data_IF_419970119856
#
_entry.id   IF_419970119856
#
_cell.length_a   1.000
_cell.length_b   1.000
_cell.length_c   1.000
_cell.angle_alpha   90.00
_cell.angle_beta   90.00
_cell.angle_gamma   90.00
#
_symmetry.space_group_name_H-M   'P 1'
#
loop_
_entity.id
_entity.type
_entity.pdbx_description
1 polymer ?
#
# COMPACT_ATOMS: atom_id res chain seq x y z
N UNK A 1 0.99 -11.11 12.67
CA UNK A 1 0.88 -10.37 11.39
C UNK A 1 1.05 -8.96 11.06
N UNK A 2 1.41 -8.18 9.84
CA UNK A 2 1.46 -6.97 9.82
C UNK A 2 0.80 -6.76 8.33
N UNK A 3 0.23 -5.67 8.51
CA UNK A 3 -0.67 -5.44 6.63
C UNK A 3 -0.80 -4.41 6.65
N UNK A 4 -0.96 -3.66 5.03
CA UNK A 4 -1.78 -2.75 4.77
C UNK A 4 -1.89 -2.34 3.10
N UNK A 5 -2.96 -1.84 2.66
CA UNK A 5 -3.31 -1.08 1.00
C UNK A 5 -2.31 -0.07 0.54
N UNK A 6 -2.13 0.14 -0.40
CA UNK A 6 -1.56 1.38 -0.85
C UNK A 6 -0.25 2.05 -0.30
N UNK A 7 -0.08 2.85 0.31
CA UNK A 7 0.48 3.31 0.90
C UNK A 7 0.98 2.90 2.32
N UNK A 8 -0.16 2.46 2.60
CA UNK A 8 0.13 1.02 3.76
C UNK A 8 0.61 0.16 3.97
N UNK A 9 0.67 -0.92 2.31
CA UNK A 9 1.18 -1.55 2.07
C UNK A 9 3.00 -1.71 2.42
N UNK A 10 3.10 0.05 1.18
CA UNK A 10 4.81 0.30 1.77
C UNK A 10 5.37 0.36 3.34
N UNK A 11 4.26 0.36 3.94
CA UNK A 11 4.35 0.88 5.82
C UNK A 11 4.33 -0.76 6.25
N UNK A 12 4.32 -1.07 5.93
CA UNK A 12 3.95 -2.84 6.39
C UNK A 12 4.77 -3.81 6.06
N UNK A 13 5.33 -3.56 4.91
CA UNK A 13 6.74 -4.47 4.30
C UNK A 13 7.96 -3.55 5.21
N UNK A 14 7.69 -2.01 5.29
CA UNK A 14 8.79 -1.36 5.72
C UNK A 14 9.25 -1.52 7.13
N UNK A 15 8.28 -1.79 8.01
CA UNK A 15 7.93 -1.44 9.64
C UNK A 15 8.34 -2.85 9.77
N UNK A 16 7.94 -4.36 9.09
CA UNK A 16 8.51 -5.65 8.99
C UNK A 16 9.85 -5.64 8.96
N UNK A 17 10.14 -4.96 7.86
CA UNK A 17 11.97 -5.24 7.43
C UNK A 17 12.91 -4.79 8.72
N UNK A 18 12.63 -3.43 9.72
CA UNK A 18 13.38 -2.58 10.24
C UNK A 18 13.07 -3.11 11.61
N UNK A 19 11.73 -4.04 12.10
CA UNK A 19 11.33 -4.33 13.54
C UNK A 19 12.78 -5.76 13.82
N UNK A 20 12.69 -5.31 15.20
CA UNK A 20 13.83 -6.38 16.11
C UNK A 20 12.92 -7.51 16.15
N UNK A 21 11.40 -7.69 16.20
CA UNK A 21 10.18 -8.73 16.07
C UNK A 21 9.82 -8.68 14.29
N UNK A 22 10.11 -10.26 14.17
CA UNK A 22 9.33 -9.93 12.52
C UNK A 22 7.90 -10.45 12.96
N UNK A 23 7.02 -9.99 11.77
CA UNK A 23 5.81 -10.53 12.11
C UNK A 23 5.79 -11.93 11.52
N UNK A 24 4.55 -12.67 11.73
CA UNK A 24 4.41 -14.08 11.34
C UNK A 24 3.61 -14.13 9.78
N UNK A 25 3.70 -13.40 9.43
CA UNK A 25 2.72 -12.98 8.57
C UNK A 25 3.14 -11.76 7.90
N UNK A 26 2.80 -11.49 6.56
CA UNK A 26 3.05 -10.19 5.56
C UNK A 26 1.32 -10.04 4.78
N UNK A 27 0.77 -9.49 4.95
CA UNK A 27 -0.91 -8.68 3.78
C UNK A 27 -0.26 -7.80 3.07
N UNK A 28 -0.36 -7.86 2.01
CA UNK A 28 -0.18 -6.83 1.08
C UNK A 28 -1.03 -6.39 0.36
N UNK A 29 -1.94 -5.24 -0.04
CA UNK A 29 -3.03 -4.77 -0.74
C UNK A 29 -2.51 -4.13 -1.49
N UNK A 30 -2.78 -3.97 -2.86
CA UNK A 30 -2.64 -2.96 -4.09
C UNK A 30 -1.74 -1.89 -3.37
N UNK A 31 -0.48 -2.76 -3.31
CA UNK A 31 0.62 -1.80 -2.52
C UNK A 31 1.32 -0.88 -3.63
N UNK A 32 1.76 0.29 -2.93
CA UNK A 32 2.87 1.26 -3.39
C UNK A 32 4.37 0.29 -3.70
N UNK A 33 4.25 -0.55 -4.14
CA UNK A 33 5.81 -1.28 -3.27
C UNK A 33 6.69 -1.49 -4.49
N UNK A 34 7.07 -0.53 -6.11
CA UNK A 34 8.06 -0.28 -6.82
C UNK A 34 7.94 1.41 -6.41
N UNK A 35 8.99 1.94 -5.40
CA UNK A 35 9.15 3.18 -5.12
C UNK A 35 9.94 3.73 -5.87
N UNK A 36 11.07 3.00 -7.02
CA UNK A 36 12.40 2.91 -8.02
C UNK A 36 11.52 3.27 -9.21
N UNK A 37 10.06 3.26 -9.66
CA UNK A 37 9.16 3.60 -10.91
C UNK A 37 9.23 4.67 -10.52
N UNK A 38 9.24 5.37 -12.06
CA UNK A 38 9.18 6.65 -12.62
C UNK A 38 7.80 7.76 -11.70
N UNK A 39 7.22 6.92 -11.71
CA UNK A 39 6.32 7.56 -11.02
C UNK A 39 6.45 7.94 -9.59
N UNK A 40 7.40 7.21 -8.80
CA UNK A 40 7.54 7.86 -7.60
C UNK A 40 8.95 8.46 -7.74
N UNK A 41 9.66 8.66 -8.71
CA UNK A 41 11.08 9.02 -8.34
C UNK A 41 11.25 10.46 -9.83
N UNK A 42 10.04 10.48 -10.37
CA UNK A 42 10.19 11.76 -11.46
C UNK A 42 9.03 12.70 -11.26
N UNK A 43 9.30 13.98 -11.09
CA UNK A 43 7.47 14.89 -10.37
C UNK A 43 6.69 14.90 -12.56
N UNK A 44 5.49 14.97 -12.04
CA UNK A 44 4.86 14.28 -13.18
C UNK A 44 3.31 15.17 -12.39
N UNK A 45 1.99 14.21 -13.00
CA UNK A 45 0.87 13.87 -12.96
C UNK A 45 0.73 13.23 -11.51
N UNK A 46 -0.47 13.70 -10.98
CA UNK A 46 -0.80 12.86 -9.71
C UNK A 46 -1.36 11.84 -10.04
N UNK A 47 -1.91 10.71 -9.05
CA UNK A 47 -2.24 9.77 -8.96
C UNK A 47 -3.15 9.06 -9.75
N UNK A 48 -4.28 10.32 -9.74
CA UNK A 48 -5.59 10.42 -10.48
C UNK A 48 -5.37 11.13 -11.92
N UNK A 49 -4.42 10.91 -12.47
CA UNK A 49 -3.81 12.09 -14.10
C UNK A 49 -3.95 13.63 -14.09
N UNK A 50 -4.61 14.19 -13.04
CA UNK A 50 -4.75 15.51 -12.77
C UNK A 50 -2.77 16.44 -13.24
N UNK A 51 -3.28 17.07 -14.07
CA UNK A 51 -1.99 17.66 -14.18
C UNK A 51 -0.64 17.97 -12.90
N UNK A 52 0.38 18.11 -13.25
CA UNK A 52 1.47 18.84 -12.28
C UNK A 52 1.15 20.48 -11.38
N UNK A 53 1.60 20.36 -10.37
CA UNK A 53 1.28 21.66 -9.38
C UNK A 53 2.06 22.12 -8.94
N UNK A 54 2.14 23.58 -9.02
CA UNK A 54 3.20 24.27 -8.22
C UNK A 54 2.71 23.86 -6.58
N UNK A 55 3.59 22.73 -5.60
CA UNK A 55 3.44 22.10 -4.73
C UNK A 55 3.93 23.06 -3.64
N UNK A 56 5.23 24.05 -4.13
CA UNK A 56 5.87 24.45 -2.72
C UNK A 56 5.00 25.77 -1.91
N UNK A 57 3.87 26.54 -1.88
CA UNK A 57 3.08 26.91 -1.27
C UNK A 57 2.15 25.86 0.11
N UNK A 58 2.45 25.03 -0.22
CA UNK A 58 1.52 23.58 0.30
C UNK A 58 2.92 23.31 1.36
N UNK A 59 4.01 22.92 0.96
CA UNK A 59 4.87 22.70 1.50
C UNK A 59 5.26 23.70 2.60
N UNK A 60 5.14 24.81 2.13
CA UNK A 60 5.45 26.50 3.34
C UNK A 60 4.64 26.41 4.19
N UNK A 61 3.34 25.82 4.06
CA UNK A 61 2.37 26.12 5.23
C UNK A 61 2.35 24.55 5.65
N UNK A 62 2.61 23.69 5.24
CA UNK A 62 3.25 22.45 6.29
C UNK A 62 3.76 22.53 7.43
N UNK A 63 5.11 23.56 6.55
CA UNK A 63 6.36 23.61 7.57
C UNK A 63 5.66 24.38 8.67
N UNK A 64 4.75 25.36 8.24
CA UNK A 64 4.55 26.61 9.10
C UNK A 64 3.45 25.82 10.47
N UNK A 65 2.49 25.48 9.79
CA UNK A 65 1.36 24.72 10.53
C UNK A 65 2.60 23.55 11.98
N UNK A 66 3.58 23.03 11.53
CA UNK A 66 4.64 22.41 11.72
C UNK A 66 5.42 22.90 13.09
N UNK A 67 5.57 24.16 12.92
CA UNK A 67 6.14 24.85 13.91
C UNK A 67 5.77 25.43 15.02
N UNK A 68 4.36 26.24 14.52
CA UNK A 68 3.65 26.97 15.18
C UNK A 68 2.70 25.38 16.39
N UNK A 69 2.52 24.36 15.68
CA UNK A 69 2.26 23.62 16.64
C UNK A 69 0.22 23.25 16.68
N UNK A 70 0.09 23.99 15.33
CA UNK A 70 -1.41 23.37 14.78
C UNK A 70 -1.31 22.39 14.05
N UNK A 71 -0.34 21.50 14.12
CA UNK A 71 -0.89 19.91 13.05
C UNK A 71 -1.12 18.87 14.51
N UNK A 72 -1.93 18.60 14.15
CA UNK A 72 -3.02 17.63 14.91
C UNK A 72 -2.89 16.73 14.18
N UNK A 73 -2.67 15.46 14.63
CA UNK A 73 -2.79 14.23 14.72
C UNK A 73 -4.09 13.85 14.18
N UNK A 74 -4.53 13.42 13.09
CA UNK A 74 -5.70 12.27 12.87
C UNK A 74 -5.62 11.13 12.63
N UNK A 75 -6.36 10.69 13.10
CA UNK A 75 -7.00 8.98 12.84
C UNK A 75 -7.57 8.90 11.53
N UNK A 76 -8.21 10.00 11.29
CA UNK A 76 -9.32 10.12 10.39
C UNK A 76 -9.83 11.35 10.20
N UNK A 77 -10.07 11.50 9.06
CA UNK A 77 -10.86 13.02 8.34
C UNK A 77 -12.39 12.71 7.11
N UNK A 78 -13.41 13.49 7.74
CA UNK A 78 -14.37 13.07 6.47
C UNK A 78 -13.85 13.52 5.23
N UNK A 79 -14.21 12.91 4.00
CA UNK A 79 -14.09 12.87 2.82
C UNK A 79 -14.59 14.46 2.42
N UNK A 80 -13.71 15.82 1.90
CA UNK A 80 -14.12 16.73 1.62
C UNK A 80 -14.60 16.76 0.14
N UNK A 81 -16.03 17.73 0.45
CA UNK A 81 -17.31 17.74 -0.38
C UNK A 81 -16.64 18.69 -1.96
N UNK A 82 -15.58 19.34 -1.65
CA UNK A 82 -14.90 19.63 -2.81
C UNK A 82 -13.35 19.88 -2.93
N UNK A 83 -12.81 18.87 -2.94
CA UNK A 83 -11.48 18.31 -2.90
C UNK A 83 -10.18 19.53 -3.02
N UNK A 84 -10.56 20.51 -4.15
CA UNK A 84 -10.24 20.97 -4.56
C UNK A 84 -9.70 22.67 -3.76
N UNK A 85 -10.40 22.63 -2.56
CA UNK A 85 -10.18 23.30 -1.80
C UNK A 85 -9.94 22.83 -0.13
N UNK A 86 -10.22 21.80 0.52
CA UNK A 86 -8.61 21.25 1.15
C UNK A 86 -7.57 21.00 0.95
N UNK A 87 -6.55 21.70 2.31
CA UNK A 87 -5.43 21.91 2.18
C UNK A 87 -4.63 20.50 2.00
N UNK A 88 -5.25 19.25 2.52
CA UNK A 88 -4.67 17.95 2.95
C UNK A 88 -4.89 17.19 1.39
N UNK A 89 -6.00 17.23 0.46
CA UNK A 89 -5.97 17.15 -0.78
C UNK A 89 -5.05 17.80 -1.56
N UNK A 90 -4.88 19.00 -1.58
CA UNK A 90 -3.98 19.90 -2.02
C UNK A 90 -2.15 19.39 -1.82
N UNK A 91 -1.96 19.06 -0.31
CA UNK A 91 -0.86 18.31 0.05
C UNK A 91 -0.67 17.02 -0.67
N UNK A 92 -1.53 16.19 -0.56
CA UNK A 92 -1.31 14.93 -1.16
C UNK A 92 -0.64 14.87 -3.05
N UNK A 93 -1.78 15.82 -3.73
CA UNK A 93 -1.47 16.24 -4.74
C UNK A 93 0.13 16.85 -5.48
N UNK A 94 0.19 17.24 -3.92
CA UNK A 94 1.68 18.29 -3.73
C UNK A 94 2.72 16.61 -3.95
N UNK A 95 2.45 16.12 -2.94
CA UNK A 95 3.55 14.51 -2.64
C UNK A 95 4.08 14.03 -3.66
N UNK A 96 2.39 13.55 -4.47
CA UNK A 96 2.37 12.85 -5.87
C UNK A 96 3.40 13.52 -6.90
N UNK A 97 2.88 15.06 -7.24
CA UNK A 97 3.46 15.68 -8.31
C UNK A 97 4.80 15.63 -8.25
N UNK A 98 5.56 16.14 -7.73
CA UNK A 98 6.89 16.59 -6.79
C UNK A 98 7.70 15.07 -6.44
N UNK A 99 7.18 13.87 -6.75
CA UNK A 99 7.85 12.91 -6.42
C UNK A 99 8.22 12.54 -5.35
N UNK A 100 7.54 13.26 -4.04
CA UNK A 100 8.16 13.41 -2.98
C UNK A 100 7.31 12.15 -1.60
N UNK A 101 6.19 11.76 -2.55
CA UNK A 101 4.80 10.96 -1.74
C UNK A 101 6.18 9.56 -0.36
N UNK A 102 7.12 9.18 -1.54
CA UNK A 102 7.91 8.13 -1.08
C UNK A 102 8.54 8.51 0.76
N UNK A 103 9.23 9.85 0.63
CA UNK A 103 10.14 10.04 1.30
C UNK A 103 9.29 10.78 2.74
N UNK A 104 7.91 11.07 2.03
CA UNK A 104 6.87 12.15 3.02
C UNK A 104 6.54 10.39 3.89
N UNK A 105 5.97 9.53 3.26
CA UNK A 105 5.54 8.13 4.02
C UNK A 105 6.70 7.32 4.82
N UNK A 106 8.03 7.59 4.65
CA UNK A 106 9.40 6.81 5.47
C UNK A 106 9.33 7.39 6.46
N UNK A 107 8.98 9.17 6.47
CA UNK A 107 9.69 10.10 7.49
C UNK A 107 11.23 10.13 7.84
N UNK A 108 11.63 9.48 6.89
CA UNK A 108 13.48 9.38 6.56
C UNK A 108 13.52 9.62 5.08
N UNK A 109 14.74 10.39 5.32
CA UNK A 109 15.20 10.71 4.02
C UNK A 109 16.63 9.70 3.48
N UNK A 110 16.32 8.60 2.05
CA UNK A 110 17.64 7.93 2.03
C UNK A 110 17.21 6.09 2.95
N UNK A 111 16.08 6.13 3.68
CA UNK A 111 15.57 4.49 4.00
C UNK A 111 15.19 3.15 3.01
N UNK A 112 15.16 4.04 1.76
CA UNK A 112 15.09 3.37 0.43
C UNK A 112 15.83 2.49 0.04
N UNK A 113 16.90 2.75 0.04
CA UNK A 113 17.81 1.76 -0.79
C UNK A 113 18.31 0.23 0.17
N UNK A 114 17.83 0.75 1.66
CA UNK A 114 17.86 -0.54 2.79
C UNK A 114 16.68 -2.21 2.31
N UNK A 115 16.07 -0.90 1.92
CA UNK A 115 14.69 -1.61 1.99
C UNK A 115 14.92 -3.67 0.36
N UNK A 116 15.66 -2.92 -0.63
CA UNK A 116 15.57 -4.42 -1.72
C UNK A 116 17.10 -4.86 -1.55
N UNK A 117 17.98 -4.10 -0.33
CA UNK A 117 19.07 -4.83 -0.09
C UNK A 117 19.27 -6.08 0.70
N UNK A 118 18.15 -6.72 1.42
CA UNK A 118 18.05 -8.16 1.78
C UNK A 118 17.66 -8.13 2.96
N UNK A 119 17.24 -7.69 3.75
CA UNK A 119 16.00 -7.72 5.12
C UNK A 119 16.04 -9.16 5.45
N UNK A 120 17.29 -9.60 5.74
CA UNK A 120 16.60 -11.11 6.31
C UNK A 120 15.61 -11.65 7.36
N UNK A 121 15.12 -13.05 6.98
CA UNK A 121 14.13 -13.26 8.15
C UNK A 121 12.93 -12.36 7.88
N UNK A 122 12.57 -11.91 6.97
CA UNK A 122 10.96 -11.20 6.62
C UNK A 122 10.30 -12.44 6.33
N UNK A 123 8.94 -12.58 6.98
CA UNK A 123 7.97 -14.22 6.81
C UNK A 123 7.30 -13.83 5.68
N UNK A 124 6.64 -14.92 5.72
CA UNK A 124 6.00 -15.15 3.88
C UNK A 124 4.96 -14.24 3.81
N UNK A 125 5.29 -13.74 2.59
CA UNK A 125 4.33 -12.52 2.12
C UNK A 125 3.69 -13.00 1.18
N UNK A 126 2.12 -12.17 1.35
CA UNK A 126 1.17 -12.39 0.38
C UNK A 126 0.80 -10.94 0.19
N UNK A 127 0.45 -11.13 -0.99
CA UNK A 127 -0.06 -9.79 -1.84
C UNK A 127 -0.84 -9.82 -2.81
N UNK A 128 -2.05 -9.10 -2.76
CA UNK A 128 -3.09 -8.91 -3.61
C UNK A 128 -3.31 -7.74 -4.08
N UNK A 129 -3.47 -8.02 -5.23
CA UNK A 129 -3.84 -6.71 -6.48
C UNK A 129 -3.81 -6.73 -7.99
N UNK A 130 -5.77 -6.41 -7.91
CA UNK A 130 -6.50 -6.84 -9.36
C UNK A 130 -5.67 -5.74 -10.42
N UNK A 131 -5.64 -6.45 -11.58
CA UNK A 131 -4.67 -6.18 -12.82
C UNK A 131 -5.70 -5.23 -13.57
N UNK A 132 -6.85 -4.70 -13.36
CA UNK A 132 -7.77 -3.59 -13.96
C UNK A 132 -7.66 -2.46 -12.40
N UNK A 133 -6.49 -2.59 -11.30
CA UNK A 133 -6.49 -1.42 -10.61
C UNK A 133 -6.46 0.08 -11.75
N UNK A 134 -7.52 1.02 -11.15
CA UNK A 134 -7.66 2.13 -11.99
C UNK A 134 -7.22 3.01 -11.11
N UNK A 135 -6.32 3.19 -10.11
CA UNK A 135 -5.87 4.40 -8.75
C UNK A 135 -4.22 3.64 -8.54
N UNK A 136 -3.88 2.74 -8.71
CA UNK A 136 -2.50 1.97 -8.35
C UNK A 136 -2.10 1.03 -9.54
N UNK A 137 -1.08 1.52 -10.18
CA UNK A 137 -0.45 0.29 -11.44
C UNK A 137 0.08 -0.86 -10.67
N UNK A 138 -0.94 -2.11 -11.10
CA UNK A 138 -0.36 -3.35 -10.86
C UNK A 138 0.78 -3.67 -10.80
N UNK A 139 1.78 -3.54 -11.74
CA UNK A 139 2.93 -3.83 -11.92
C UNK A 139 4.01 -3.80 -10.92
N UNK A 140 3.70 -2.09 -10.33
CA UNK A 140 4.57 -2.57 -9.07
C UNK A 140 4.44 -3.79 -8.01
N UNK A 141 3.62 -4.51 -8.03
CA UNK A 141 3.55 -5.17 -6.91
C UNK A 141 4.57 -6.91 -7.91
N UNK A 142 3.74 -6.91 -8.95
CA UNK A 142 4.50 -7.81 -9.93
C UNK A 142 5.92 -7.71 -9.64
N UNK A 143 6.94 -6.61 -10.39
CA UNK A 143 7.72 -6.35 -9.84
C UNK A 143 8.17 -6.69 -8.67
N UNK A 144 7.92 -6.14 -7.41
CA UNK A 144 7.81 -6.50 -6.08
C UNK A 144 8.02 -8.02 -5.76
N UNK A 145 7.05 -8.33 -6.04
CA UNK A 145 6.71 -10.15 -5.80
C UNK A 145 7.92 -10.90 -6.28
N UNK A 146 8.45 -10.63 -7.92
CA UNK A 146 9.80 -10.76 -8.30
C UNK A 146 11.07 -11.37 -7.61
N UNK A 147 10.64 -9.63 -7.42
CA UNK A 147 12.23 -9.47 -7.05
C UNK A 147 12.45 -9.71 -5.17
N UNK A 148 11.73 -10.32 -4.50
CA UNK A 148 11.56 -10.51 -3.42
C UNK A 148 11.43 -12.42 -3.01
N UNK A 149 10.95 -13.24 -4.70
CA UNK A 149 10.93 -14.48 -4.79
C UNK A 149 12.42 -14.83 -5.52
N UNK A 150 13.44 -13.51 -6.04
CA UNK A 150 14.67 -14.07 -6.21
C UNK A 150 15.33 -14.05 -5.15
N UNK A 151 15.75 -13.11 -4.39
CA UNK A 151 15.71 -13.27 -2.64
C UNK A 151 15.91 -14.07 -1.46
N UNK A 152 14.81 -15.41 -2.19
CA UNK A 152 14.29 -16.37 -1.72
C UNK A 152 13.42 -16.25 -0.59
N UNK A 153 12.72 -15.18 -0.27
CA UNK A 153 11.59 -14.74 0.34
C UNK A 153 10.38 -15.97 0.10
N UNK A 154 8.97 -16.48 0.46
CA UNK A 154 8.25 -17.59 0.50
C UNK A 154 7.30 -16.20 -0.22
N UNK A 155 6.43 -16.09 -1.20
CA UNK A 155 5.46 -15.00 -1.91
C UNK A 155 4.38 -15.73 -2.15
N UNK A 156 3.23 -15.15 -1.76
CA UNK A 156 2.24 -15.93 -2.41
C UNK A 156 1.52 -14.44 -3.42
N UNK A 157 1.23 -14.50 -4.42
CA UNK A 157 0.38 -13.83 -5.44
C UNK A 157 -1.04 -13.59 -6.03
N UNK A 158 -2.20 -13.13 -5.57
CA UNK A 158 -3.46 -13.07 -5.95
C UNK A 158 -2.83 -11.42 -6.77
N UNK A 159 -3.15 -12.15 -8.02
CA UNK A 159 -3.79 -11.08 -9.33
C UNK A 159 -4.97 -10.95 -10.20
N UNK A 160 -6.06 -11.02 -9.70
CA UNK A 160 -7.60 -11.35 -10.48
C UNK A 160 -7.03 -9.97 -11.48
N UNK A 161 -8.24 -10.82 -12.78
CA UNK A 161 -8.11 -9.67 -13.54
C UNK A 161 -9.30 -8.65 -13.99
N UNK A 162 -10.30 -8.97 -12.47
CA UNK A 162 -11.03 -8.27 -12.55
C UNK A 162 -11.38 -7.57 -11.29
N UNK A 163 -10.63 -6.99 -10.62
CA UNK A 163 -10.34 -6.67 -8.95
C UNK A 163 -10.29 -5.60 -9.22
N UNK A 164 -11.36 -4.38 -10.04
CA UNK A 164 -10.62 -2.56 -9.91
C UNK A 164 -10.61 -2.03 -8.47
N UNK A 165 -9.64 -0.64 -8.26
CA UNK A 165 -9.51 -0.16 -7.21
C UNK A 165 -10.47 -0.06 -6.16
N UNK A 166 -10.33 -0.83 -4.97
CA UNK A 166 -11.29 -1.11 -3.66
C UNK A 166 -12.24 -1.46 -3.90
N UNK A 167 -12.42 -3.07 -4.87
CA UNK A 167 -13.10 -3.75 -5.24
C UNK A 167 -14.13 -4.53 -4.12
N UNK A 168 -13.45 -4.71 -2.67
CA UNK A 168 -13.74 -5.16 -1.74
C UNK A 168 -14.75 -4.50 -1.39
N UNK A 169 -14.81 -3.55 -0.93
CA UNK A 169 -15.72 -2.21 -0.64
C UNK A 169 -16.76 -2.31 -1.16
N UNK A 170 -16.66 -1.93 -2.27
CA UNK A 170 -17.70 -2.04 -3.43
C UNK A 170 -18.63 -3.55 -3.96
N UNK A 171 -18.17 -4.68 -3.25
CA UNK A 171 -18.86 -5.41 -3.13
C UNK A 171 -20.43 -5.57 -2.31
N UNK A 172 -19.76 -4.52 -1.32
CA UNK A 172 -20.94 -4.68 -0.08
C UNK A 172 -20.80 -5.50 1.33
N UNK A 173 -21.79 -5.53 1.81
CA UNK A 173 -21.55 -6.67 2.89
C UNK A 173 -21.97 -8.63 2.60
N UNK A 174 -20.41 -8.65 2.10
CA UNK A 174 -20.65 -10.38 1.46
C UNK A 174 -19.76 -11.28 2.54
N UNK A 175 -20.38 -11.93 2.97
CA UNK A 175 -19.75 -12.84 3.43
C UNK A 175 -19.10 -13.50 2.42
N UNK A 176 -17.44 -13.77 2.86
CA UNK A 176 -17.22 -14.51 1.77
C UNK A 176 -16.64 -15.89 2.30
N UNK A 177 -17.37 -16.46 3.62
CA UNK A 177 -16.75 -17.49 3.88
C UNK A 177 -18.31 -18.58 3.82
N UNK A 178 -18.98 -17.98 3.67
CA UNK A 178 -20.75 -18.60 3.35
C UNK A 178 -20.40 -19.53 2.20
N UNK A 179 -20.66 -20.69 1.92
CA UNK A 179 -20.74 -21.35 1.31
C UNK A 179 -21.95 -21.21 -0.17
N UNK A 180 -22.99 -20.53 0.61
CA UNK A 180 -24.17 -20.02 -0.20
C UNK A 180 -24.01 -18.99 -0.91
N UNK A 181 -22.68 -18.17 -0.50
CA UNK A 181 -23.09 -16.91 -0.84
C UNK A 181 -22.44 -17.07 -2.44
N UNK A 182 -23.62 -16.45 -3.13
CA UNK A 182 -23.10 -16.12 -4.70
C UNK A 182 -21.77 -15.69 -5.09
N UNK A 183 -20.93 -16.20 -5.62
CA UNK A 183 -19.68 -15.85 -6.26
C UNK A 183 -20.15 -14.81 -7.18
N UNK A 184 -20.28 -13.38 -7.21
CA UNK A 184 -20.68 -12.13 -7.77
C UNK A 184 -19.79 -11.70 -8.09
N UNK A 185 -18.62 -11.85 -7.77
CA UNK A 185 -17.09 -11.15 -8.30
C UNK A 185 -15.99 -12.28 -8.06
N UNK A 186 -15.21 -12.47 -9.56
CA UNK A 186 -14.22 -13.24 -9.57
C UNK A 186 -13.11 -12.81 -8.38
N UNK A 187 -13.32 -11.95 -8.23
CA UNK A 187 -12.23 -10.95 -6.91
C UNK A 187 -12.42 -11.59 -5.71
N UNK A 188 -13.76 -11.94 -5.27
CA UNK A 188 -13.84 -12.76 -4.06
C UNK A 188 -13.47 -13.82 -3.69
N UNK A 189 -13.06 -14.45 -4.91
CA UNK A 189 -12.67 -15.86 -4.97
C UNK A 189 -11.11 -15.94 -4.45
N UNK A 190 -10.49 -14.77 -4.71
CA UNK A 190 -8.90 -14.51 -4.58
C UNK A 190 -9.09 -14.14 -2.62
N UNK A 191 -10.04 -13.20 -2.07
CA UNK A 191 -9.99 -13.26 -1.17
C UNK A 191 -10.39 -14.34 -0.18
N UNK A 192 -10.94 -15.04 -0.88
CA UNK A 192 -10.98 -16.70 -0.06
C UNK A 192 -9.95 -17.34 0.22
N UNK A 193 -8.91 -17.71 -1.08
CA UNK A 193 -7.75 -17.89 -0.92
C UNK A 193 -6.76 -17.24 -0.56
N UNK A 194 -6.52 -15.86 0.17
CA UNK A 194 -5.95 -15.20 1.12
C UNK A 194 -6.11 -15.57 2.63
N UNK A 195 -7.41 -15.56 3.13
CA UNK A 195 -7.87 -15.95 4.17
C UNK A 195 -7.49 -17.63 4.26
N UNK A 196 -7.61 -18.86 3.31
CA UNK A 196 -6.64 -19.52 3.68
C UNK A 196 -5.29 -20.07 3.20
N UNK A 197 -4.66 -18.90 2.98
CA UNK A 197 -3.05 -18.66 3.17
C UNK A 197 -2.59 -18.06 4.37
N UNK A 198 -3.92 -17.14 5.16
CA UNK A 198 -3.38 -16.48 6.08
C UNK A 198 -3.66 -17.74 6.98
N UNK A 199 -4.04 -18.67 7.23
CA UNK A 199 -4.66 -19.38 7.86
C UNK A 199 -3.00 -20.24 8.39
N UNK A 200 -2.60 -20.58 7.41
CA UNK A 200 -1.67 -21.61 7.08
C UNK A 200 -0.59 -20.51 7.84
N UNK A 201 -0.19 -19.28 7.26
CA UNK A 201 0.93 -18.47 7.78
C UNK A 201 0.62 -18.36 9.10
N UNK A 202 -0.63 -18.16 9.70
CA UNK A 202 -0.70 -17.61 11.14
C UNK A 202 -0.94 -18.82 12.01
N UNK A 203 -1.50 -19.58 11.68
CA UNK A 203 -1.60 -21.01 12.87
C UNK A 203 -0.07 -20.83 13.32
N UNK A 204 0.11 -21.01 14.67
CA UNK A 204 1.56 -21.57 15.45
C UNK A 204 2.41 -22.67 14.86
N UNK A 205 3.29 -22.96 14.61
CA UNK A 205 3.85 -24.21 14.55
C UNK A 205 3.74 -24.63 15.62
N UNK A 206 2.85 -25.31 16.21
CA UNK A 206 2.21 -26.25 16.96
C UNK A 206 3.35 -27.69 17.01
N UNK A 207 5.02 -26.98 17.34
CA UNK A 207 6.01 -28.27 17.63
C UNK A 207 5.19 -29.15 18.62
N UNK A 208 4.73 -30.25 18.14
CA UNK A 208 4.73 -31.66 19.02
C UNK A 208 6.06 -31.62 19.59
#
# INVERSE_FOLDING_TARGET
MSAGSRAGAYLAITGASVASVKPNALLLLCGMLDPLSKRSTTPGTNIFGMPPIDGQPFLDQLDQRRQTGESKVLSGYPAPSDPTTDFRMGLIATFHCMALFPDFMAWIRGLYPVYFSGGSGLPTTIILHGKNDNAVPFQANEVAAGARRSLGFDVHTEFPDDASHSFDAMAGNVDIEDPDTPMILPALNSLKRIIELLDQAVLPLCII
#
